data_IF_866158936974
#
_entry.id   IF_866158936974
#
_cell.length_a   1.000
_cell.length_b   1.000
_cell.length_c   1.000
_cell.angle_alpha   90.00
_cell.angle_beta   90.00
_cell.angle_gamma   90.00
#
_symmetry.space_group_name_H-M   'P 1'
#
loop_
_entity.id
_entity.type
_entity.pdbx_description
1 polymer ?
#
# COMPACT_ATOMS: atom_id res chain seq x y z
N UNK A 1 -8.00 -35.29 -38.68
CA UNK A 1 -8.34 -34.30 -39.16
C UNK A 1 -9.15 -33.28 -38.15
N UNK A 2 -10.38 -34.16 -37.85
CA UNK A 2 -11.41 -33.43 -37.23
C UNK A 2 -10.56 -32.71 -35.53
N UNK A 3 -9.96 -33.86 -34.83
CA UNK A 3 -9.22 -34.01 -33.96
C UNK A 3 -8.35 -32.58 -33.66
N UNK A 4 -7.38 -32.30 -34.71
CA UNK A 4 -6.52 -31.88 -35.00
C UNK A 4 -6.94 -30.04 -35.11
N UNK A 5 -8.54 -29.92 -35.61
CA UNK A 5 -8.77 -28.80 -36.10
C UNK A 5 -9.57 -28.34 -34.80
N UNK A 6 -9.75 -29.28 -33.79
CA UNK A 6 -10.65 -28.65 -32.40
C UNK A 6 -9.16 -28.28 -31.67
N UNK A 7 -8.41 -28.69 -31.64
CA UNK A 7 -6.99 -28.43 -30.96
C UNK A 7 -6.72 -27.17 -31.79
N UNK A 8 -6.70 -26.81 -32.73
CA UNK A 8 -5.88 -25.58 -32.66
C UNK A 8 -7.42 -24.23 -32.75
N UNK A 9 -8.69 -24.60 -32.70
CA UNK A 9 -9.43 -23.72 -32.75
C UNK A 9 -9.47 -23.67 -30.78
N UNK A 10 -9.16 -24.56 -29.98
CA UNK A 10 -8.76 -24.53 -28.45
C UNK A 10 -7.87 -23.25 -28.15
N UNK A 11 -7.07 -23.75 -29.01
CA UNK A 11 -5.60 -22.89 -29.11
C UNK A 11 -5.64 -21.45 -29.47
N UNK A 12 -6.69 -21.71 -30.28
CA UNK A 12 -6.78 -19.88 -31.13
C UNK A 12 -7.76 -18.90 -29.60
N UNK A 13 -8.46 -19.47 -29.28
CA UNK A 13 -9.53 -19.02 -28.10
C UNK A 13 -8.71 -18.77 -27.26
N UNK A 14 -7.80 -19.85 -26.63
CA UNK A 14 -6.86 -18.88 -25.60
C UNK A 14 -6.04 -18.01 -25.89
N UNK A 15 -5.54 -18.01 -26.89
CA UNK A 15 -4.52 -17.24 -27.32
C UNK A 15 -4.87 -15.39 -27.49
N UNK A 16 -6.42 -15.64 -28.13
CA UNK A 16 -7.25 -14.28 -28.35
C UNK A 16 -7.44 -14.14 -27.27
N UNK A 17 -7.90 -14.88 -25.50
CA UNK A 17 -8.31 -14.38 -24.26
C UNK A 17 -6.87 -13.90 -23.67
N UNK A 18 -5.78 -14.65 -23.89
CA UNK A 18 -4.81 -13.79 -23.56
C UNK A 18 -4.05 -12.50 -24.32
N UNK A 19 -4.84 -12.38 -25.32
CA UNK A 19 -4.70 -10.70 -26.08
C UNK A 19 -5.52 -9.88 -25.37
N UNK A 20 -6.69 -10.10 -25.36
CA UNK A 20 -7.55 -9.35 -24.85
C UNK A 20 -7.47 -8.88 -23.39
N UNK A 21 -6.75 -9.92 -22.46
CA UNK A 21 -6.33 -10.26 -21.28
C UNK A 21 -5.02 -8.63 -21.46
N UNK A 22 -4.42 -8.78 -22.06
CA UNK A 22 -3.37 -8.22 -22.39
C UNK A 22 -3.27 -6.46 -22.62
N UNK A 23 -4.38 -6.53 -24.03
CA UNK A 23 -4.84 -4.89 -24.13
C UNK A 23 -5.34 -4.44 -22.89
N UNK A 24 -6.33 -5.13 -21.74
CA UNK A 24 -6.84 -4.81 -21.21
C UNK A 24 -6.31 -4.38 -19.83
N UNK A 25 -5.15 -5.05 -19.65
CA UNK A 25 -3.89 -4.85 -18.68
C UNK A 25 -3.12 -4.08 -19.09
N UNK A 26 -2.75 -3.37 -20.44
CA UNK A 26 -1.99 -2.16 -21.06
C UNK A 26 -2.81 -0.95 -20.48
N UNK A 27 -4.03 -1.04 -21.03
CA UNK A 27 -4.88 0.39 -21.06
C UNK A 27 -5.36 0.26 -19.65
N UNK A 28 -5.58 -0.38 -18.54
CA UNK A 28 -5.61 -0.22 -16.75
C UNK A 28 -4.86 0.83 -16.48
N UNK A 29 -3.20 0.41 -16.65
CA UNK A 29 -1.90 0.61 -16.57
C UNK A 29 -1.75 2.60 -17.28
N UNK A 30 -2.52 3.03 -18.54
CA UNK A 30 -2.35 3.82 -18.70
C UNK A 30 -3.21 4.69 -17.83
N UNK A 31 -4.35 4.37 -17.88
CA UNK A 31 -5.11 4.98 -17.11
C UNK A 31 -4.74 5.50 -15.57
N UNK A 32 -4.03 3.78 -14.69
CA UNK A 32 -3.58 4.63 -13.68
C UNK A 32 -2.28 5.79 -13.72
N UNK A 33 -1.48 5.60 -14.80
CA UNK A 33 -0.34 7.10 -15.18
C UNK A 33 -1.52 8.10 -15.59
N UNK A 34 -2.48 8.05 -15.87
CA UNK A 34 -3.00 9.72 -16.33
C UNK A 34 -3.65 9.99 -14.65
N UNK A 35 -4.14 8.98 -14.32
CA UNK A 35 -4.60 9.20 -12.44
C UNK A 35 -3.40 9.32 -11.85
N UNK A 36 -2.68 9.34 -11.81
CA UNK A 36 -1.24 9.93 -11.22
C UNK A 36 -0.94 11.21 -11.36
N UNK A 37 -0.78 11.99 -12.72
CA UNK A 37 -0.80 12.82 -13.11
C UNK A 37 -1.67 14.23 -12.49
N UNK A 38 -3.08 13.46 -13.03
CA UNK A 38 -4.30 14.13 -12.24
C UNK A 38 -4.01 14.90 -11.19
N UNK A 39 -3.73 13.23 -9.66
CA UNK A 39 -3.76 13.77 -8.90
C UNK A 39 -2.76 14.54 -8.45
N UNK A 40 -1.68 15.02 -8.87
CA UNK A 40 -0.20 15.15 -8.81
C UNK A 40 -1.06 16.87 -8.60
N UNK A 41 -0.95 17.01 -9.78
CA UNK A 41 -1.57 18.41 -10.47
C UNK A 41 -2.90 19.12 -9.51
N UNK A 42 -3.76 18.33 -8.92
CA UNK A 42 -4.82 18.62 -8.02
C UNK A 42 -3.85 19.24 -6.59
N UNK A 43 -3.29 17.87 -6.04
CA UNK A 43 -1.66 18.47 -4.77
C UNK A 43 -1.76 19.96 -4.83
N UNK A 44 -1.17 20.42 -6.23
CA UNK A 44 -0.26 21.40 -6.46
C UNK A 44 -1.00 22.50 -6.24
N UNK A 45 -2.38 22.63 -6.81
CA UNK A 45 -3.37 23.36 -6.75
C UNK A 45 -3.91 23.85 -5.87
N UNK A 46 -4.37 22.31 -4.80
CA UNK A 46 -4.65 22.88 -3.12
C UNK A 46 -3.41 23.27 -2.52
N UNK A 47 -2.21 22.98 -2.49
CA UNK A 47 -1.30 23.77 -1.69
C UNK A 47 -1.42 25.09 -1.96
N UNK A 48 -1.25 25.58 -3.67
CA UNK A 48 -1.40 26.92 -3.78
C UNK A 48 -2.67 27.58 -3.19
N UNK A 49 -3.38 27.27 -3.17
CA UNK A 49 -4.87 27.55 -2.61
C UNK A 49 -4.99 27.82 -1.23
N UNK A 50 -3.82 26.67 -0.71
CA UNK A 50 -3.85 27.03 0.81
C UNK A 50 -3.20 28.25 1.34
N UNK A 51 -3.92 28.81 2.50
CA UNK A 51 -3.86 29.67 3.27
C UNK A 51 -4.05 29.73 5.05
N UNK A 52 -3.56 30.50 5.54
CA UNK A 52 -3.63 30.31 7.17
C UNK A 52 -4.81 29.97 8.18
N UNK A 53 -6.51 29.90 7.18
CA UNK A 53 -7.59 29.61 7.46
C UNK A 53 -8.22 28.61 7.35
N UNK A 54 -7.42 28.30 6.10
CA UNK A 54 -8.24 26.77 5.41
C UNK A 54 -7.15 25.44 5.00
N UNK A 55 -5.97 25.89 6.23
CA UNK A 55 -4.94 24.80 6.42
C UNK A 55 -5.24 23.78 6.59
N UNK A 56 -6.49 22.83 7.27
CA UNK A 56 -6.67 22.08 8.13
C UNK A 56 -7.37 21.03 6.89
N UNK A 57 -8.43 22.00 6.38
CA UNK A 57 -9.43 21.22 5.36
C UNK A 57 -8.60 20.98 4.39
N UNK A 58 -7.90 21.56 3.33
CA UNK A 58 -6.78 21.58 2.66
C UNK A 58 -5.85 20.36 2.40
N UNK A 59 -5.53 20.51 3.85
CA UNK A 59 -4.64 19.66 4.39
C UNK A 59 -5.20 17.52 4.48
N UNK A 60 -6.33 17.87 4.52
CA UNK A 60 -7.49 16.65 4.91
C UNK A 60 -7.43 16.20 3.31
N UNK A 61 -7.98 17.10 2.31
CA UNK A 61 -7.91 16.49 0.87
C UNK A 61 -6.96 16.64 0.28
N UNK A 62 -5.46 16.62 0.65
CA UNK A 62 -4.29 16.73 0.10
C UNK A 62 -3.92 15.35 0.71
N UNK A 63 -3.92 15.14 1.63
CA UNK A 63 -3.66 13.39 2.42
C UNK A 63 -4.67 12.67 1.69
N UNK A 64 -5.70 12.80 1.52
CA UNK A 64 -6.88 11.51 0.31
C UNK A 64 -6.29 11.51 -1.03
N UNK A 65 -5.90 12.46 -1.75
CA UNK A 65 -4.90 12.22 -3.02
C UNK A 65 -3.88 11.29 -3.16
N UNK A 66 -3.04 11.55 -1.83
CA UNK A 66 -1.88 10.87 -1.01
C UNK A 66 -1.84 9.63 -0.87
N UNK A 67 -2.60 9.28 -0.14
CA UNK A 67 -3.68 7.80 0.25
C UNK A 67 -3.70 7.18 -1.21
N UNK A 68 -4.69 7.41 -2.09
CA UNK A 68 -5.26 7.16 -3.85
C UNK A 68 -4.00 6.76 -4.04
N UNK A 69 -3.09 7.53 -4.26
CA UNK A 69 -1.44 7.36 -5.35
C UNK A 69 -0.88 6.45 -4.60
N UNK A 70 -0.55 6.13 -3.17
CA UNK A 70 -0.25 4.86 -2.35
C UNK A 70 -0.27 4.11 -2.89
N UNK A 71 -1.80 4.12 -2.68
CA UNK A 71 -2.78 2.72 -2.50
C UNK A 71 -2.24 2.25 -4.64
N UNK A 72 -2.56 3.14 -5.62
CA UNK A 72 -2.03 2.55 -6.71
C UNK A 72 -1.06 2.16 -6.89
N UNK A 73 0.26 2.38 -5.87
CA UNK A 73 1.59 1.93 -6.30
C UNK A 73 1.82 0.98 -5.52
N UNK A 74 0.88 0.34 -4.20
CA UNK A 74 0.75 -0.39 -3.25
C UNK A 74 0.46 -1.73 -4.01
N UNK A 75 -0.79 -1.33 -4.86
CA UNK A 75 -1.64 -2.62 -5.52
C UNK A 75 -0.77 -3.67 -6.58
N UNK A 76 0.14 -1.90 -7.18
CA UNK A 76 1.36 -2.80 -8.28
C UNK A 76 2.25 -3.57 -7.46
N UNK A 77 2.81 -2.79 -6.75
CA UNK A 77 4.10 -3.44 -5.93
C UNK A 77 3.34 -5.43 -5.37
N UNK A 78 2.31 -5.39 -4.25
CA UNK A 78 1.79 -6.32 -4.06
C UNK A 78 1.55 -7.64 -5.42
N UNK A 79 1.01 -6.81 -6.76
CA UNK A 79 0.66 -8.36 -7.55
C UNK A 79 2.07 -8.87 -7.99
N UNK A 80 3.62 -8.11 -8.23
CA UNK A 80 4.85 -8.29 -8.34
C UNK A 80 5.16 -9.61 -7.18
N UNK A 81 5.16 -9.19 -5.91
CA UNK A 81 5.44 -9.86 -4.85
C UNK A 81 4.76 -10.90 -4.94
N UNK A 82 3.21 -10.83 -5.22
CA UNK A 82 2.46 -12.01 -5.30
C UNK A 82 2.91 -13.56 -6.40
N UNK A 83 3.41 -12.48 -7.46
CA UNK A 83 4.17 -13.33 -8.01
C UNK A 83 5.36 -13.92 -8.39
N UNK A 84 5.85 -13.09 -7.52
CA UNK A 84 7.50 -13.66 -7.04
C UNK A 84 7.52 -14.83 -5.94
N UNK A 85 7.03 -14.58 -5.27
CA UNK A 85 6.96 -15.32 -3.85
C UNK A 85 5.69 -16.26 -3.83
N UNK A 86 5.49 -16.83 -4.90
CA UNK A 86 3.95 -17.62 -5.13
C UNK A 86 5.09 -19.65 -4.97
N UNK A 87 5.93 -19.00 -4.86
CA UNK A 87 6.70 -20.48 -4.61
C UNK A 87 7.51 -20.48 -2.92
N UNK A 88 7.44 -18.79 -2.30
CA UNK A 88 8.02 -18.77 -1.07
C UNK A 88 7.14 -19.03 0.06
N UNK A 89 7.76 -20.10 0.96
CA UNK A 89 6.84 -20.30 2.11
C UNK A 89 7.76 -19.55 3.00
N UNK A 90 7.30 -18.15 3.41
CA UNK A 90 8.11 -17.21 4.53
C UNK A 90 7.82 -17.91 5.85
N UNK A 91 8.95 -18.48 6.46
CA UNK A 91 8.67 -18.98 7.81
C UNK A 91 8.10 -18.14 8.52
N UNK A 92 6.72 -18.09 9.39
CA UNK A 92 6.03 -17.57 10.49
C UNK A 92 6.85 -16.59 11.43
N UNK A 93 7.90 -17.54 12.15
CA UNK A 93 9.07 -16.19 12.53
C UNK A 93 9.41 -15.10 12.33
N UNK A 94 9.76 -15.40 10.77
CA UNK A 94 10.28 -14.45 10.24
C UNK A 94 9.32 -12.97 10.33
N UNK A 95 8.29 -13.48 10.14
CA UNK A 95 6.93 -12.10 9.97
C UNK A 95 7.09 -12.15 11.33
N UNK A 96 7.21 -12.90 12.43
CA UNK A 96 6.70 -12.22 13.84
C UNK A 96 8.58 -11.36 14.16
N UNK A 97 9.26 -11.62 14.04
CA UNK A 97 10.13 -11.03 13.86
C UNK A 97 10.31 -9.67 13.40
N UNK A 98 10.13 -9.17 12.23
CA UNK A 98 9.57 -7.83 11.37
C UNK A 98 8.50 -7.32 12.06
N UNK A 99 7.66 -7.97 12.52
CA UNK A 99 6.32 -6.91 13.43
C UNK A 99 7.07 -6.76 14.24
N UNK A 100 7.81 -6.97 15.34
CA UNK A 100 8.59 -6.61 16.42
C UNK A 100 9.34 -5.41 16.48
N UNK A 101 10.19 -5.56 14.95
CA UNK A 101 10.93 -4.33 14.63
C UNK A 101 10.07 -3.53 14.56
N UNK A 102 9.12 -3.30 13.53
CA UNK A 102 8.58 -2.50 13.31
C UNK A 102 7.43 -1.42 14.35
N UNK A 103 7.27 -1.91 15.31
CA UNK A 103 6.92 -1.50 16.76
C UNK A 103 7.84 -0.75 17.68
N UNK A 104 9.19 -1.09 17.41
CA UNK A 104 10.50 -0.76 18.18
C UNK A 104 10.89 0.80 17.33
N UNK A 105 10.81 0.43 16.26
CA UNK A 105 10.54 1.44 14.92
C UNK A 105 9.26 3.00 15.43
N UNK A 106 8.43 2.61 15.68
CA UNK A 106 7.20 3.11 15.71
C UNK A 106 7.31 3.84 17.05
N UNK A 107 7.92 3.21 18.02
CA UNK A 107 8.62 3.93 19.88
C UNK A 107 9.30 5.01 19.73
N UNK A 108 10.43 4.45 18.60
CA UNK A 108 11.50 5.28 18.36
C UNK A 108 11.12 6.74 17.64
N UNK A 109 10.47 6.50 16.66
CA UNK A 109 9.74 7.41 15.87
C UNK A 109 8.89 8.73 17.14
N UNK A 110 8.10 8.11 17.64
CA UNK A 110 7.47 8.76 18.87
C UNK A 110 8.02 9.40 19.63
N UNK A 111 9.30 8.62 19.99
CA UNK A 111 10.50 9.58 21.21
C UNK A 111 10.89 10.34 20.26
N UNK A 112 11.03 10.68 19.41
CA UNK A 112 11.69 11.71 18.37
C UNK A 112 10.82 12.95 18.37
N UNK A 113 9.03 12.40 18.35
CA UNK A 113 8.24 13.97 17.88
C UNK A 113 8.01 14.18 19.45
N UNK A 114 8.36 13.24 20.71
CA UNK A 114 8.36 14.18 21.49
C UNK A 114 8.93 14.80 22.05
N UNK A 115 10.40 14.59 21.60
CA UNK A 115 11.54 15.33 21.62
C UNK A 115 11.58 16.69 21.21
N UNK A 116 10.95 16.68 19.86
CA UNK A 116 10.88 17.81 18.83
C UNK A 116 9.94 18.54 19.24
N UNK A 117 9.10 18.26 20.26
CA UNK A 117 7.57 18.94 20.56
C UNK A 117 6.97 18.97 19.79
N UNK A 118 6.44 17.86 18.70
CA UNK A 118 5.54 17.70 17.29
C UNK A 118 4.51 17.44 18.16
N UNK A 119 4.26 16.51 19.64
CA UNK A 119 3.07 15.89 19.96
C UNK A 119 3.02 16.47 21.60
N UNK A 120 1.19 16.41 21.55
CA UNK A 120 1.37 16.57 23.63
C UNK A 120 1.31 15.29 24.28
N UNK A 121 1.91 15.44 25.81
CA UNK A 121 2.07 14.84 26.30
C UNK A 121 1.11 13.00 26.57
N UNK A 122 -0.24 13.97 26.47
CA UNK A 122 -1.20 13.21 26.39
C UNK A 122 -1.76 12.24 25.61
N UNK A 123 -1.02 12.81 24.16
CA UNK A 123 -1.39 12.25 22.50
C UNK A 123 -0.45 11.14 22.56
N UNK A 124 1.05 11.40 23.10
CA UNK A 124 1.72 10.40 23.29
C UNK A 124 1.66 9.45 24.43
N UNK A 125 0.74 9.63 25.74
CA UNK A 125 0.76 8.59 26.37
C UNK A 125 -0.06 7.23 25.74
N UNK A 126 -1.09 7.78 25.05
CA UNK A 126 -2.17 6.94 24.58
C UNK A 126 -1.57 6.08 23.21
N UNK A 127 -0.43 6.37 22.53
CA UNK A 127 0.42 6.12 21.08
C UNK A 127 1.46 5.09 22.05
N UNK A 128 2.10 4.89 23.14
CA UNK A 128 2.81 4.07 24.00
C UNK A 128 1.91 3.12 24.64
N UNK A 129 0.59 3.41 24.83
CA UNK A 129 -0.44 2.18 25.40
C UNK A 129 -0.34 1.49 24.57
N UNK A 130 -0.72 2.00 23.04
CA UNK A 130 -1.69 1.29 21.65
C UNK A 130 -0.10 0.17 21.32
N UNK A 131 1.22 0.86 21.69
CA UNK A 131 2.24 -0.12 21.00
C UNK A 131 3.04 -1.00 21.90
N UNK A 132 2.55 -0.79 23.37
CA UNK A 132 2.61 -2.09 24.01
C UNK A 132 1.40 -2.96 24.11
N UNK A 133 0.10 -2.19 24.10
CA UNK A 133 -0.85 -3.77 23.99
C UNK A 133 -0.66 -4.75 22.75
N UNK A 134 0.00 -4.06 21.45
CA UNK A 134 0.49 -4.64 20.00
C UNK A 134 1.56 -5.71 20.62
N UNK A 135 2.23 -4.66 21.40
CA UNK A 135 3.97 -5.95 21.62
C UNK A 135 3.08 -7.16 22.42
N UNK A 136 2.53 -6.97 23.45
CA UNK A 136 1.85 -7.69 24.37
C UNK A 136 0.99 -8.99 23.32
N UNK A 137 -0.15 -8.34 22.82
CA UNK A 137 -0.90 -9.34 21.64
C UNK A 137 0.50 -9.92 20.94
N UNK A 138 1.15 -9.62 20.18
CA UNK A 138 2.35 -10.45 19.23
C UNK A 138 2.93 -11.61 20.08
N UNK A 139 3.68 -11.19 21.69
CA UNK A 139 4.20 -12.05 22.21
C UNK A 139 3.59 -13.47 22.86
N UNK A 140 1.85 -13.12 22.61
CA UNK A 140 1.49 -14.29 23.09
C UNK A 140 0.94 -15.12 22.00
N UNK A 141 0.99 -14.65 20.45
CA UNK A 141 0.52 -15.11 18.91
C UNK A 141 2.23 -16.27 18.86
N UNK A 142 3.45 -15.70 19.81
CA UNK A 142 4.48 -16.70 19.16
C UNK A 142 4.39 -17.58 20.16
N UNK A 143 3.74 -17.86 20.94
CA UNK A 143 3.40 -18.83 21.95
C UNK A 143 2.66 -20.01 21.74
N UNK A 144 1.62 -20.02 20.83
CA UNK A 144 0.76 -20.74 20.17
C UNK A 144 1.59 -21.27 19.26
#
# INVERSE_FOLDING_TARGET
MLWLRLKAMKHYKALNKESKKQEFENSFKDVQKIMRIVNHNIILRLKEEQNSTNVLEVSLVINHYYDMSRSLKWRAQRRKERQENSNQIIPQAMFHNHKLEALYLQRHLLDELIRKNKINNIVAAQIRENINYNEIVLSLQSKD
#
